data_IF_210422695613
#
_entry.id   IF_210422695613
#
_cell.length_a   1.000
_cell.length_b   1.000
_cell.length_c   1.000
_cell.angle_alpha   90.00
_cell.angle_beta   90.00
_cell.angle_gamma   90.00
#
_symmetry.space_group_name_H-M   'P 1'
#
loop_
_entity.id
_entity.type
_entity.pdbx_description
1 polymer ?
#
# COMPACT_ATOMS: atom_id res chain seq x y z
N UNK A 1 -7.07 7.90 -22.15
CA UNK A 1 -8.19 7.26 -21.74
C UNK A 1 -7.09 6.09 -21.47
N UNK A 2 -6.40 5.68 -20.41
CA UNK A 2 -5.52 4.37 -20.35
C UNK A 2 -6.19 3.15 -20.73
N UNK A 3 -5.67 2.89 -21.61
CA UNK A 3 -6.43 2.02 -22.82
C UNK A 3 -6.65 0.37 -22.44
N UNK A 4 -6.51 -0.07 -20.69
CA UNK A 4 -6.99 -1.78 -20.16
C UNK A 4 -8.58 -1.23 -20.25
N UNK A 5 -9.10 -2.48 -20.98
CA UNK A 5 -10.60 -2.85 -20.45
C UNK A 5 -10.58 -3.17 -18.95
N UNK A 6 -11.83 -2.43 -18.17
CA UNK A 6 -11.99 -2.98 -16.43
C UNK A 6 -11.75 -3.98 -16.34
N UNK A 7 -11.95 -5.38 -16.74
CA UNK A 7 -11.60 -6.68 -16.18
C UNK A 7 -9.90 -6.88 -16.36
N UNK A 8 -9.06 -6.05 -16.68
CA UNK A 8 -7.47 -6.37 -16.96
C UNK A 8 -7.14 -5.48 -16.06
N UNK A 9 -7.79 -4.84 -15.42
CA UNK A 9 -6.85 -4.11 -14.15
C UNK A 9 -7.04 -4.96 -12.94
N UNK A 10 -5.87 -4.36 -12.78
CA UNK A 10 -4.86 -5.26 -10.76
C UNK A 10 -6.23 -4.82 -10.26
N UNK A 11 -6.49 -5.84 -9.59
CA UNK A 11 -7.41 -5.38 -8.06
C UNK A 11 -6.61 -4.47 -6.92
N UNK A 12 -5.24 -5.24 -6.80
CA UNK A 12 -4.55 -4.14 -5.73
C UNK A 12 -3.10 -4.15 -6.77
N UNK A 13 -2.28 -3.05 -6.02
CA UNK A 13 -1.25 -2.59 -6.11
C UNK A 13 -0.29 -2.96 -5.26
N UNK A 14 0.61 -3.42 -5.00
CA UNK A 14 1.68 -3.59 -3.40
C UNK A 14 3.01 -3.36 -3.99
N UNK A 15 3.73 -2.14 -3.25
CA UNK A 15 5.31 -2.09 -3.52
C UNK A 15 6.06 -2.36 -2.76
N UNK A 16 6.84 -3.08 -3.33
CA UNK A 16 7.69 -4.46 -2.18
C UNK A 16 9.21 -3.61 -2.23
N UNK A 17 9.65 -3.58 -1.39
CA UNK A 17 10.99 -2.89 -1.08
C UNK A 17 12.41 -3.99 -2.10
N UNK A 18 11.97 -5.50 -2.33
CA UNK A 18 12.83 -5.99 -3.22
C UNK A 18 11.70 -7.20 -3.51
N UNK A 19 11.95 -7.83 -5.00
CA UNK A 19 10.56 -8.69 -5.68
C UNK A 19 11.91 -10.10 -5.18
N UNK A 20 10.85 -10.80 -4.85
CA UNK A 20 11.70 -12.33 -4.65
C UNK A 20 12.35 -13.41 -6.20
N UNK A 21 13.77 -13.51 -6.21
CA UNK A 21 13.76 -13.91 -7.19
C UNK A 21 15.11 -15.01 -6.52
N UNK A 22 14.92 -16.24 -7.72
CA UNK A 22 15.90 -17.49 -7.72
C UNK A 22 16.95 -17.11 -8.19
N UNK A 23 18.50 -17.46 -7.35
CA UNK A 23 19.33 -17.33 -7.73
C UNK A 23 19.88 -17.50 -9.24
N UNK A 24 19.38 -17.64 -10.40
CA UNK A 24 18.92 -17.87 -11.54
C UNK A 24 17.88 -16.74 -12.16
N UNK A 25 17.68 -16.14 -11.40
CA UNK A 25 17.12 -14.32 -11.61
C UNK A 25 15.23 -14.76 -11.77
N UNK A 26 14.97 -16.18 -12.00
CA UNK A 26 13.78 -16.11 -12.62
C UNK A 26 13.13 -15.68 -11.08
N UNK A 27 11.46 -15.03 -11.51
CA UNK A 27 10.87 -14.59 -10.36
C UNK A 27 10.30 -16.19 -9.16
N UNK A 28 10.20 -15.66 -8.26
CA UNK A 28 9.31 -16.85 -7.40
C UNK A 28 8.46 -16.20 -7.11
N UNK A 29 7.25 -16.07 -8.35
CA UNK A 29 5.54 -16.13 -7.75
C UNK A 29 5.22 -16.65 -6.90
N UNK A 30 5.69 -17.78 -6.07
CA UNK A 30 4.80 -18.90 -5.07
C UNK A 30 4.99 -17.63 -3.88
N UNK A 31 5.99 -17.15 -3.64
CA UNK A 31 6.72 -16.28 -2.76
C UNK A 31 5.47 -14.98 -2.68
N UNK A 32 5.79 -14.41 -3.49
CA UNK A 32 4.41 -13.36 -3.82
C UNK A 32 2.90 -13.21 -3.52
N UNK A 33 2.60 -14.86 -3.84
CA UNK A 33 1.65 -15.02 -3.68
C UNK A 33 1.11 -15.67 -2.02
N UNK A 34 2.22 -16.45 -1.17
CA UNK A 34 2.42 -16.27 -0.07
C UNK A 34 2.17 -15.14 0.78
N UNK A 35 2.82 -13.91 0.55
CA UNK A 35 3.01 -12.85 1.02
C UNK A 35 4.28 -12.63 1.85
N UNK A 36 4.90 -13.38 1.31
CA UNK A 36 7.15 -13.46 1.71
C UNK A 36 7.61 -12.54 1.08
N UNK A 37 7.26 -11.10 1.52
CA UNK A 37 7.83 -9.76 0.59
C UNK A 37 7.48 -8.87 2.21
N UNK A 38 8.45 -7.91 1.83
CA UNK A 38 8.50 -6.62 2.63
C UNK A 38 7.79 -5.75 1.78
N UNK A 39 6.33 -5.22 2.15
CA UNK A 39 5.95 -4.21 1.52
C UNK A 39 6.44 -2.50 1.92
N UNK A 40 7.02 -2.04 1.31
CA UNK A 40 7.73 -0.56 1.35
C UNK A 40 6.90 0.39 2.73
N UNK A 41 5.48 0.28 2.87
CA UNK A 41 5.10 0.59 3.84
C UNK A 41 5.20 0.55 5.21
N UNK A 42 5.15 -1.18 5.39
CA UNK A 42 5.80 -1.73 6.31
C UNK A 42 6.77 -1.33 7.27
N UNK A 43 7.81 -0.81 6.47
CA UNK A 43 9.25 -0.19 6.81
C UNK A 43 8.76 1.23 7.73
N UNK A 44 8.13 2.22 6.78
CA UNK A 44 7.35 3.08 7.84
C UNK A 44 6.77 2.91 9.32
N UNK A 45 6.01 1.51 9.25
CA UNK A 45 5.44 1.20 10.10
C UNK A 45 6.02 0.16 11.45
N UNK A 46 6.94 -0.18 10.79
CA UNK A 46 8.40 -1.09 11.65
C UNK A 46 9.35 -0.07 12.33
N UNK A 47 9.54 0.95 11.53
CA UNK A 47 10.37 1.82 12.15
C UNK A 47 9.67 3.11 12.53
N UNK A 48 8.32 3.44 12.80
CA UNK A 48 7.11 3.88 13.48
C UNK A 48 7.17 3.75 15.01
N UNK A 49 8.14 3.64 16.13
CA UNK A 49 7.56 4.20 17.22
C UNK A 49 6.86 5.27 17.07
N UNK A 50 5.71 4.96 17.35
CA UNK A 50 4.40 6.20 17.01
C UNK A 50 4.99 7.66 16.91
N UNK A 51 4.51 8.53 15.75
CA UNK A 51 4.01 9.72 16.06
C UNK A 51 2.67 9.53 15.89
N UNK A 52 1.94 9.52 17.18
CA UNK A 52 0.56 10.42 17.04
C UNK A 52 0.89 11.63 16.79
N UNK A 53 -0.11 12.12 16.04
CA UNK A 53 -0.98 13.50 15.52
C UNK A 53 -0.07 13.24 13.88
N UNK A 54 -1.53 13.46 13.37
CA UNK A 54 -2.20 14.51 13.01
C UNK A 54 -3.28 13.91 12.82
N UNK A 55 -3.93 13.93 13.79
CA UNK A 55 -5.89 14.34 12.80
C UNK A 55 -6.65 15.57 13.99
N UNK A 56 -6.82 16.08 12.79
CA UNK A 56 -7.97 16.74 13.53
C UNK A 56 -9.15 16.00 12.67
N UNK A 57 -10.12 15.67 13.50
CA UNK A 57 -11.69 14.93 13.17
C UNK A 57 -12.25 16.78 12.70
N UNK A 58 -12.12 17.16 11.79
CA UNK A 58 -13.21 18.51 11.80
C UNK A 58 -14.42 17.97 11.78
N UNK A 59 -15.13 17.57 12.43
CA UNK A 59 -16.37 17.25 12.82
C UNK A 59 -17.07 18.55 12.72
N UNK A 60 -18.75 18.89 12.35
CA UNK A 60 -19.56 19.42 12.31
C UNK A 60 -19.62 20.73 13.15
N UNK A 61 -20.17 21.88 12.40
CA UNK A 61 -21.49 22.62 13.30
C UNK A 61 -20.96 23.85 13.57
N UNK A 62 -21.30 24.81 12.26
CA UNK A 62 -22.36 26.05 12.30
C UNK A 62 -23.29 26.08 11.77
N UNK A 63 -24.40 25.74 11.88
CA UNK A 63 -25.59 26.70 12.08
C UNK A 63 -25.94 27.45 12.88
N UNK A 64 -25.74 28.61 12.64
CA UNK A 64 -26.39 29.92 13.37
C UNK A 64 -25.78 31.08 12.35
N UNK A 65 -26.42 32.02 12.25
CA UNK A 65 -25.92 33.46 11.82
C UNK A 65 -26.52 33.31 10.13
N UNK A 66 -27.61 34.04 9.63
CA UNK A 66 -28.28 34.37 8.19
C UNK A 66 -28.20 33.47 6.84
#
# INVERSE_FOLDING_TARGET
>A
GSGLANYKRPRRYVFVKTIPRSPVGKLLRRKLVAGEYEPEDAVAAASAEAPALIRPEAACGSTSGC
#
